data_IF_170603400263
#
_entry.id   IF_170603400263
#
_cell.length_a   1.000
_cell.length_b   1.000
_cell.length_c   1.000
_cell.angle_alpha   90.00
_cell.angle_beta   90.00
_cell.angle_gamma   90.00
#
_symmetry.space_group_name_H-M   'P 1'
#
loop_
_entity.id
_entity.type
_entity.pdbx_description
1 polymer ?
#
# COMPACT_ATOMS: atom_id res chain seq x y z
N UNK A 1 10.81 0.10 11.86
CA UNK A 1 11.56 -0.14 10.39
C UNK A 1 10.57 1.44 9.32
N UNK A 2 9.21 1.13 9.79
CA UNK A 2 8.03 1.72 8.81
C UNK A 2 8.01 3.27 9.35
N UNK A 3 8.07 3.22 10.46
CA UNK A 3 8.04 4.86 11.23
C UNK A 3 9.40 5.28 10.96
N UNK A 4 10.44 4.69 11.41
CA UNK A 4 11.99 5.66 10.93
C UNK A 4 12.03 5.49 9.31
N UNK A 5 11.38 4.84 8.56
CA UNK A 5 11.58 4.84 7.00
C UNK A 5 10.44 6.12 6.76
N UNK A 6 9.53 6.56 7.06
CA UNK A 6 8.59 7.77 7.46
C UNK A 6 9.35 9.14 7.41
N UNK A 7 10.02 8.81 9.05
CA UNK A 7 10.92 9.90 9.76
C UNK A 7 12.27 10.19 8.75
N UNK A 8 12.66 9.49 7.96
CA UNK A 8 13.83 9.33 7.10
C UNK A 8 13.06 10.24 5.93
N UNK A 9 12.27 9.77 5.24
CA UNK A 9 11.79 10.48 3.60
C UNK A 9 11.40 11.77 4.09
N UNK A 10 10.82 12.21 5.07
CA UNK A 10 10.52 13.25 5.37
C UNK A 10 11.27 14.09 6.03
N UNK A 11 12.39 13.64 6.44
CA UNK A 11 14.11 14.88 6.65
C UNK A 11 14.47 14.25 4.56
N UNK A 12 14.21 13.96 4.21
CA UNK A 12 14.84 14.07 2.67
C UNK A 12 14.10 14.42 2.20
N UNK A 13 13.02 14.82 2.20
CA UNK A 13 11.83 15.74 1.30
C UNK A 13 12.05 17.14 1.61
N UNK A 14 12.07 17.36 3.11
CA UNK A 14 12.30 18.44 3.77
C UNK A 14 13.52 19.26 3.48
N UNK A 15 14.69 18.73 3.09
CA UNK A 15 16.03 19.18 2.54
C UNK A 15 15.71 19.92 1.43
N UNK A 16 14.85 19.04 0.26
CA UNK A 16 14.85 19.64 -1.21
C UNK A 16 13.70 20.31 -1.07
N UNK A 17 12.97 20.74 -0.11
CA UNK A 17 11.79 21.83 -0.07
C UNK A 17 10.52 21.26 -0.96
N UNK A 18 10.75 19.71 -0.64
CA UNK A 18 9.52 18.73 -1.52
C UNK A 18 8.37 18.28 -0.92
N UNK A 19 7.35 18.81 -0.88
CA UNK A 19 6.19 18.36 -0.31
C UNK A 19 5.92 16.58 0.41
N UNK A 20 5.53 16.50 1.20
CA UNK A 20 5.17 15.56 1.83
C UNK A 20 3.66 14.55 0.77
N UNK A 21 3.74 13.02 0.12
CA UNK A 21 2.94 12.89 -0.63
C UNK A 21 1.73 12.37 0.69
N UNK A 22 0.45 12.14 0.22
CA UNK A 22 -1.09 12.17 1.35
C UNK A 22 -1.62 11.36 0.62
N UNK A 23 -2.18 10.73 1.67
CA UNK A 23 -3.16 9.85 1.38
C UNK A 23 -4.35 10.63 1.32
N UNK A 24 -5.40 10.07 0.00
CA UNK A 24 -6.14 10.55 -0.53
C UNK A 24 -7.27 9.07 -0.48
N UNK A 25 -8.67 10.19 0.23
CA UNK A 25 -9.91 9.13 -0.35
C UNK A 25 -10.24 9.16 -1.98
N UNK A 26 -11.36 7.81 -2.26
CA UNK A 26 -11.60 7.96 -3.54
C UNK A 26 -13.00 8.58 -3.78
N UNK A 27 -13.08 9.17 -4.82
CA UNK A 27 -14.35 10.17 -4.88
C UNK A 27 -15.98 9.01 -4.45
N UNK A 28 -15.51 7.51 -4.83
CA UNK A 28 -16.70 6.68 -4.35
C UNK A 28 -16.30 6.17 -3.16
N UNK A 29 -15.74 6.42 -1.88
CA UNK A 29 -15.18 6.10 -0.57
C UNK A 29 -15.95 6.98 0.73
N UNK A 30 -17.32 6.47 0.44
CA UNK A 30 -18.14 6.56 1.28
C UNK A 30 -17.61 6.69 2.98
N UNK A 31 -16.12 5.69 3.29
CA UNK A 31 -16.04 5.53 4.67
C UNK A 31 -14.87 6.43 4.47
N UNK A 32 -14.28 6.94 3.83
CA UNK A 32 -12.75 8.05 4.03
C UNK A 32 -11.69 6.72 4.34
N UNK A 33 -11.46 5.38 3.42
CA UNK A 33 -10.78 4.48 3.83
C UNK A 33 -9.45 5.08 3.18
N UNK A 34 -9.26 6.28 2.65
CA UNK A 34 -7.90 6.58 1.87
C UNK A 34 -7.47 5.52 0.90
N UNK A 35 -8.19 5.31 0.48
CA UNK A 35 -7.69 4.71 -1.08
C UNK A 35 -6.91 4.64 -1.90
N UNK A 36 -6.52 5.79 -1.89
CA UNK A 36 -5.24 6.31 -2.73
C UNK A 36 -4.08 6.45 -1.96
N UNK A 37 -3.12 5.58 -1.32
CA UNK A 37 -2.10 5.15 -0.80
C UNK A 37 -0.69 5.86 -1.24
N UNK A 38 -0.67 7.30 -1.25
CA UNK A 38 0.74 7.61 -1.84
C UNK A 38 1.71 8.13 -1.31
N UNK A 39 1.30 8.07 0.28
CA UNK A 39 2.17 8.47 1.38
C UNK A 39 2.63 7.05 2.03
N UNK A 40 1.96 5.73 2.14
CA UNK A 40 2.51 4.76 2.36
C UNK A 40 2.72 4.05 1.82
N UNK A 41 2.82 4.02 -0.02
CA UNK A 41 4.10 3.58 -1.28
C UNK A 41 4.83 4.39 -1.33
N UNK A 42 5.22 5.80 -0.79
CA UNK A 42 6.36 6.20 -0.73
C UNK A 42 7.01 6.21 0.53
N UNK A 43 6.64 5.76 1.91
CA UNK A 43 7.10 5.32 2.78
C UNK A 43 8.08 3.51 2.88
N UNK A 44 7.30 2.85 1.90
CA UNK A 44 7.75 1.74 1.41
C UNK A 44 8.69 1.83 0.78
N UNK A 45 8.66 2.38 -0.22
CA UNK A 45 9.64 2.85 -1.12
C UNK A 45 10.87 3.00 -0.54
N UNK A 46 10.85 4.13 0.20
CA UNK A 46 12.31 4.89 0.57
C UNK A 46 12.95 3.48 1.62
N UNK A 47 11.52 2.71 2.85
CA UNK A 47 12.70 1.97 3.30
C UNK A 47 13.57 0.67 2.49
N UNK A 48 12.76 0.53 1.12
CA UNK A 48 13.64 -0.67 0.26
C UNK A 48 14.89 0.22 -0.03
N UNK A 49 14.91 1.64 -0.59
CA UNK A 49 16.00 2.14 -0.78
C UNK A 49 17.10 2.14 0.23
N UNK A 50 16.61 2.59 1.39
CA UNK A 50 17.34 2.45 2.58
C UNK A 50 17.71 1.27 2.79
N UNK A 51 17.40 -0.26 2.65
CA UNK A 51 17.77 -1.68 3.20
C UNK A 51 19.17 -1.77 1.90
N UNK A 52 18.90 -1.72 0.70
CA UNK A 52 19.81 -1.37 -0.49
C UNK A 52 20.75 -0.85 -0.08
N UNK A 53 20.91 0.63 0.17
CA UNK A 53 21.90 1.65 0.14
C UNK A 53 22.63 1.50 1.43
N UNK A 54 22.18 0.92 2.53
CA UNK A 54 23.02 0.34 3.48
C UNK A 54 23.70 -0.83 3.77
N UNK A 55 23.52 -1.66 2.80
CA UNK A 55 24.00 -3.02 2.52
C UNK A 55 23.67 -3.94 3.99
N UNK A 56 22.49 -3.38 4.22
CA UNK A 56 21.75 -4.54 5.89
C UNK A 56 21.61 -5.86 5.40
N UNK A 57 21.90 -6.60 6.54
CA UNK A 57 21.74 -8.47 6.61
C UNK A 57 20.50 -8.32 6.09
N UNK A 58 19.34 -7.64 6.00
CA UNK A 58 18.11 -7.85 5.53
C UNK A 58 17.81 -8.07 4.39
N UNK A 59 17.97 -9.23 3.48
CA UNK A 59 17.38 -9.60 2.27
C UNK A 59 16.27 -8.36 1.93
N UNK A 60 16.73 -8.11 0.62
CA UNK A 60 15.54 -7.12 -0.21
C UNK A 60 14.30 -8.18 -0.31
N UNK A 61 13.11 -7.82 0.27
CA UNK A 61 11.90 -8.66 -0.55
C UNK A 61 10.96 -8.20 -2.00
N UNK A 62 10.50 -9.11 -2.59
CA UNK A 62 10.12 -8.83 -3.81
C UNK A 62 8.17 -8.48 -3.59
N UNK A 63 7.73 -9.01 -2.37
CA UNK A 63 6.35 -8.87 -1.83
C UNK A 63 5.97 -8.83 -0.94
N UNK A 64 5.14 -7.56 -0.43
CA UNK A 64 4.49 -7.30 1.15
C UNK A 64 2.85 -7.99 0.82
N UNK A 65 2.66 -8.75 2.18
CA UNK A 65 1.03 -8.80 2.11
C UNK A 65 0.69 -8.06 3.48
N UNK A 66 -0.77 -7.30 3.41
CA UNK A 66 -0.52 -6.54 4.55
C UNK A 66 -2.56 -6.50 4.77
N UNK A 67 -2.67 -7.13 5.76
CA UNK A 67 -4.22 -6.86 6.15
C UNK A 67 -4.70 -5.43 5.63
N UNK A 68 -5.73 -5.44 5.25
CA UNK A 68 -6.72 -4.13 5.04
C UNK A 68 -8.12 -4.17 5.32
N UNK A 69 -8.38 -2.76 6.34
CA UNK A 69 -9.54 -2.82 6.66
C UNK A 69 -10.49 -1.51 5.60
N UNK A 70 -11.39 -1.99 5.23
CA UNK A 70 -12.08 -1.10 4.83
C UNK A 70 -13.44 -1.02 4.83
N UNK A 71 -14.49 -0.02 4.39
CA UNK A 71 -15.41 0.13 4.72
C UNK A 71 -16.15 0.56 6.19
N UNK A 72 -17.81 0.43 6.76
CA UNK A 72 -18.30 0.62 7.92
C UNK A 72 -18.13 -0.48 8.59
N UNK A 73 -18.57 -0.42 10.15
CA UNK A 73 -18.46 -2.08 10.80
C UNK A 73 -19.47 -3.14 10.46
N UNK A 74 -19.01 -4.19 10.58
CA UNK A 74 -19.63 -5.38 10.14
C UNK A 74 -21.22 -5.45 10.23
N UNK A 75 -21.35 -4.73 11.71
CA UNK A 75 -22.44 -4.85 12.81
C UNK A 75 -22.68 -4.03 13.53
N UNK A 76 -23.37 -3.18 14.34
CA UNK A 76 -23.30 -2.11 14.79
C UNK A 76 -22.19 -2.65 16.62
N UNK A 77 -21.39 -2.10 17.10
CA UNK A 77 -20.06 -2.05 18.20
C UNK A 77 -18.99 -3.19 17.02
N UNK A 78 -18.85 -3.33 16.05
CA UNK A 78 -18.03 -4.62 15.48
C UNK A 78 -16.80 -4.11 15.15
N UNK A 79 -15.23 -4.87 15.49
CA UNK A 79 -14.03 -4.05 15.03
C UNK A 79 -13.94 -4.90 13.66
N UNK A 80 -14.54 -6.19 12.89
CA UNK A 80 -14.88 -6.29 11.91
C UNK A 80 -15.27 -5.12 10.84
N UNK A 81 -14.36 -4.99 9.91
CA UNK A 81 -15.33 -3.92 8.41
C UNK A 81 -15.67 -4.78 7.47
N UNK A 82 -16.83 -4.16 6.86
CA UNK A 82 -17.20 -4.52 5.79
C UNK A 82 -16.43 -5.52 4.61
N UNK A 83 -15.25 -5.09 4.29
CA UNK A 83 -14.55 -4.94 3.56
C UNK A 83 -13.09 -5.16 4.13
N UNK A 84 -12.92 -6.24 4.91
CA UNK A 84 -11.64 -6.88 5.17
C UNK A 84 -11.21 -7.60 4.70
N UNK A 85 -9.54 -7.39 4.11
CA UNK A 85 -9.23 -7.88 3.13
C UNK A 85 -8.04 -7.95 2.97
N UNK A 86 -6.93 -9.10 2.40
CA UNK A 86 -4.99 -9.00 2.14
C UNK A 86 -4.95 -8.41 1.05
N UNK A 87 -4.29 -7.37 0.93
CA UNK A 87 -3.86 -6.80 -0.18
C UNK A 87 -2.03 -6.96 -0.41
N UNK A 88 -1.73 -7.31 -1.37
CA UNK A 88 -0.45 -7.70 -1.71
C UNK A 88 -0.09 -6.74 -2.88
N UNK A 89 1.71 -6.27 -2.11
CA UNK A 89 1.95 -5.27 -3.20
C UNK A 89 3.17 -6.09 -3.68
N UNK A 90 3.36 -5.91 -4.93
CA UNK A 90 4.83 -6.40 -5.60
C UNK A 90 5.58 -5.76 -5.97
N UNK A 91 6.94 -5.67 -5.67
CA UNK A 91 8.16 -4.49 -6.04
C UNK A 91 8.26 -4.99 -7.66
N UNK A 92 8.77 -6.87 -7.45
CA UNK A 92 9.69 -7.38 -8.60
C UNK A 92 8.20 -8.15 -9.07
N UNK A 93 7.86 -7.62 -10.71
CA UNK A 93 7.24 -8.02 -11.43
C UNK A 93 7.34 -9.72 -11.84
N UNK A 94 8.57 -9.97 -12.15
CA UNK A 94 8.94 -11.57 -12.46
C UNK A 94 8.08 -12.57 -10.93
N UNK A 95 7.83 -11.77 -10.16
CA UNK A 95 6.53 -12.84 -9.15
C UNK A 95 5.35 -12.83 -9.73
N UNK A 96 4.82 -11.53 -10.91
CA UNK A 96 3.75 -11.88 -11.76
C UNK A 96 3.45 -13.06 -12.55
N UNK A 97 2.86 -14.09 -12.33
CA UNK A 97 3.08 -15.37 -13.46
C UNK A 97 2.35 -15.36 -14.67
N UNK A 98 1.15 -14.80 -14.11
CA UNK A 98 0.26 -14.33 -14.82
C UNK A 98 -1.20 -13.46 -14.93
N UNK A 99 -1.99 -12.83 -15.31
CA UNK A 99 -3.09 -12.10 -14.95
C UNK A 99 -4.07 -12.80 -16.06
N UNK A 100 -5.18 -12.63 -15.17
CA UNK A 100 -6.14 -13.72 -15.10
C UNK A 100 -7.51 -12.87 -15.38
N UNK A 101 -7.84 -12.66 -16.38
CA UNK A 101 -9.42 -11.57 -16.49
C UNK A 101 -10.44 -12.18 -16.93
N UNK A 102 -11.79 -11.92 -15.95
CA UNK A 102 -12.61 -12.56 -16.26
C UNK A 102 -13.06 -12.27 -17.98
N UNK A 103 -13.64 -13.22 -18.71
CA UNK A 103 -14.72 -12.93 -19.69
C UNK A 103 -15.66 -11.81 -19.41
N UNK A 104 -15.39 -10.72 -20.10
CA UNK A 104 -16.73 -9.97 -20.48
C UNK A 104 -18.08 -10.55 -20.30
N UNK A 105 -19.22 -9.92 -19.45
CA UNK A 105 -20.55 -10.32 -18.97
C UNK A 105 -21.18 -10.52 -20.05
N UNK A 106 -21.32 -9.79 -20.86
CA UNK A 106 -21.69 -10.03 -22.13
C UNK A 106 -21.60 -10.88 -23.36
N UNK A 107 -20.31 -11.67 -22.76
CA UNK A 107 -19.77 -13.39 -23.31
C UNK A 107 -20.82 -14.42 -22.58
N UNK A 108 -22.12 -14.53 -23.15
CA UNK A 108 -22.57 -15.58 -22.80
C UNK A 108 -22.35 -16.32 -22.32
N UNK A 109 -21.96 -17.37 -21.10
CA UNK A 109 -21.76 -18.97 -20.93
C UNK A 109 -23.25 -19.42 -20.35
#
# INVERSE_FOLDING_TARGET
>A
MLKTAYEGLRETLSTDDIPMPVNHDSRHDVNSDKLFRNLDCAVIRYLHDSIEATGSHLAPYDTVRGLFQEGGELYPGSAFREKTHTQIAIRNLDCIKGIFRLPDSSVGI
#
